data_IF_720918325918
#
_entry.id   IF_720918325918
#
_cell.length_a   1.000
_cell.length_b   1.000
_cell.length_c   1.000
_cell.angle_alpha   90.00
_cell.angle_beta   90.00
_cell.angle_gamma   90.00
#
_symmetry.space_group_name_H-M   'P 1'
#
loop_
_entity.id
_entity.type
_entity.pdbx_description
1 polymer ?
#
# COMPACT_ATOMS: atom_id res chain seq x y z
N UNK A 1 -4.68 30.44 6.34
CA UNK A 1 -5.37 29.29 6.65
C UNK A 1 -4.73 28.56 7.87
N UNK A 2 -5.13 28.91 9.26
CA UNK A 2 -4.47 28.97 10.52
C UNK A 2 -3.53 29.98 11.13
N UNK A 3 -2.13 30.28 9.97
CA UNK A 3 -1.11 30.67 10.28
C UNK A 3 -1.27 32.20 10.06
N UNK A 4 -2.50 32.79 9.22
CA UNK A 4 -2.94 34.01 9.22
C UNK A 4 -4.08 34.39 9.84
N UNK A 5 -4.62 33.87 10.59
CA UNK A 5 -5.83 33.90 11.36
C UNK A 5 -7.29 33.80 10.60
N UNK A 6 -7.21 33.23 9.92
CA UNK A 6 -8.36 33.17 8.50
C UNK A 6 -8.02 31.83 8.35
N UNK A 7 -9.14 30.53 8.32
CA UNK A 7 -9.87 29.51 7.47
C UNK A 7 -10.51 29.71 6.04
N UNK A 8 -10.36 29.17 5.33
CA UNK A 8 -10.76 29.04 3.96
C UNK A 8 -11.47 28.52 2.97
N UNK A 9 -12.95 27.73 2.88
CA UNK A 9 -13.72 26.53 2.60
C UNK A 9 -12.91 26.35 1.06
N UNK A 10 -13.14 24.82 1.38
CA UNK A 10 -12.60 23.97 0.09
C UNK A 10 -13.98 24.25 -1.15
N UNK A 11 -14.81 24.64 -1.26
CA UNK A 11 -15.84 24.97 -2.14
C UNK A 11 -16.86 26.63 -2.17
N UNK A 12 -16.39 26.20 -3.82
CA UNK A 12 -17.06 27.95 -3.96
C UNK A 12 -18.33 27.94 -3.59
N UNK A 13 -18.95 29.40 -3.34
CA UNK A 13 -17.95 30.21 -3.35
C UNK A 13 -17.03 30.08 -2.09
N UNK A 14 -15.92 30.54 -2.09
CA UNK A 14 -14.44 30.33 -0.81
C UNK A 14 -14.83 31.21 0.06
N UNK A 15 -15.25 30.60 1.25
CA UNK A 15 -16.07 31.67 2.35
C UNK A 15 -14.82 31.66 3.05
N UNK A 16 -14.66 32.98 3.73
CA UNK A 16 -13.56 32.96 4.78
C UNK A 16 -14.04 33.00 5.86
N UNK A 17 -13.75 32.15 7.42
CA UNK A 17 -13.89 32.12 8.54
C UNK A 17 -12.84 32.83 9.36
N UNK A 18 -12.86 33.11 10.41
CA UNK A 18 -11.26 33.33 11.63
C UNK A 18 -11.37 31.80 12.50
N UNK A 19 -10.11 31.60 12.07
CA UNK A 19 -9.09 30.38 12.68
C UNK A 19 -9.96 29.78 14.16
N UNK A 20 -10.19 31.36 15.29
CA UNK A 20 -10.83 31.01 15.98
C UNK A 20 -11.92 30.52 17.07
N UNK A 21 -12.29 30.63 15.59
CA UNK A 21 -14.03 29.90 15.65
C UNK A 21 -14.04 28.18 15.24
N UNK A 22 -12.69 28.24 14.38
CA UNK A 22 -12.80 26.85 14.01
C UNK A 22 -12.01 25.65 14.63
N UNK A 23 -10.73 25.26 14.45
CA UNK A 23 -9.75 24.40 14.44
C UNK A 23 -9.17 24.82 15.84
N UNK A 24 -8.72 26.41 15.95
CA UNK A 24 -8.02 26.47 17.19
C UNK A 24 -9.13 26.25 18.12
N UNK A 25 -10.19 26.38 18.16
CA UNK A 25 -11.25 26.49 19.24
C UNK A 25 -11.18 25.19 19.87
N UNK A 26 -10.95 23.82 18.87
CA UNK A 26 -10.88 22.44 19.94
C UNK A 26 -9.47 22.24 20.37
N UNK A 27 -8.93 22.79 20.65
CA UNK A 27 -7.50 22.75 20.93
C UNK A 27 -7.60 23.46 22.22
N UNK A 28 -6.54 22.85 22.91
CA UNK A 28 -6.12 23.11 24.20
C UNK A 28 -5.39 24.29 24.28
N UNK A 29 -5.63 25.43 25.22
CA UNK A 29 -5.38 26.44 25.45
C UNK A 29 -3.34 26.59 25.57
N UNK A 30 -2.86 25.48 26.09
CA UNK A 30 -1.14 25.26 25.65
C UNK A 30 -1.15 25.55 24.21
N UNK A 31 -1.53 24.59 23.78
CA UNK A 31 -1.68 23.65 22.12
C UNK A 31 -1.95 25.04 21.67
N UNK A 32 -3.17 25.94 21.52
CA UNK A 32 -3.63 27.13 20.98
C UNK A 32 -2.01 28.07 20.97
N UNK A 33 -1.52 28.13 22.10
CA UNK A 33 -0.42 29.37 22.34
C UNK A 33 0.85 28.74 21.33
N UNK A 34 1.45 27.82 21.66
CA UNK A 34 1.66 27.08 20.88
C UNK A 34 1.59 27.09 19.05
N UNK A 35 0.41 26.93 18.54
CA UNK A 35 0.25 26.85 17.33
C UNK A 35 -0.39 28.24 16.76
N UNK A 36 -0.19 29.45 17.87
CA UNK A 36 -1.10 30.84 17.43
C UNK A 36 -0.91 31.29 15.79
N UNK A 37 -1.42 32.02 15.53
CA UNK A 37 -0.87 32.71 14.18
C UNK A 37 0.05 33.55 14.12
N UNK A 38 0.71 34.09 13.10
CA UNK A 38 2.16 34.46 13.22
C UNK A 38 2.06 36.12 13.69
N UNK A 39 1.08 36.59 13.04
CA UNK A 39 0.56 38.18 13.42
C UNK A 39 0.17 38.19 14.76
N UNK A 40 0.00 37.05 15.44
CA UNK A 40 -0.16 37.18 16.86
C UNK A 40 1.34 36.79 17.85
N UNK A 41 2.34 36.55 17.01
CA UNK A 41 3.45 36.22 18.05
C UNK A 41 4.87 37.45 17.79
N UNK A 42 4.98 37.79 19.71
CA UNK A 42 5.80 38.77 19.81
C UNK A 42 7.37 39.62 19.15
N UNK A 43 7.70 37.57 18.64
CA UNK A 43 8.85 37.54 17.64
C UNK A 43 9.17 37.49 16.36
N UNK A 44 7.92 38.19 15.86
CA UNK A 44 7.68 37.78 14.59
C UNK A 44 7.75 38.68 13.42
N UNK A 45 9.05 38.16 12.30
CA UNK A 45 9.47 39.22 11.17
C UNK A 45 8.49 39.11 10.34
N UNK A 46 7.59 40.00 10.04
CA UNK A 46 6.71 39.50 8.87
C UNK A 46 7.29 40.19 7.92
N UNK A 47 7.88 39.38 7.02
CA UNK A 47 8.11 39.19 5.27
C UNK A 47 6.98 38.87 4.80
N UNK A 48 7.04 39.70 3.72
CA UNK A 48 5.57 39.72 2.39
C UNK A 48 6.09 38.30 1.46
N UNK A 49 6.11 37.39 2.03
CA UNK A 49 6.31 36.11 1.44
C UNK A 49 5.55 35.31 1.42
N UNK A 50 5.19 34.56 0.56
CA UNK A 50 4.26 33.22 0.49
C UNK A 50 4.90 32.23 0.32
N UNK A 51 4.11 31.16 1.63
CA UNK A 51 4.99 30.13 1.62
C UNK A 51 3.54 28.86 1.52
N UNK A 52 3.67 27.28 0.77
CA UNK A 52 2.85 26.38 1.27
C UNK A 52 3.52 25.81 1.99
N UNK A 53 2.32 24.52 2.88
CA UNK A 53 2.86 23.29 3.74
C UNK A 53 2.09 22.30 3.32
N UNK A 54 2.83 21.07 3.39
CA UNK A 54 2.46 20.20 3.54
C UNK A 54 2.55 18.93 4.45
N UNK A 55 1.54 18.38 4.80
CA UNK A 55 2.04 17.26 5.85
C UNK A 55 2.44 15.87 5.19
N UNK A 56 3.75 15.88 5.01
CA UNK A 56 4.53 14.45 4.41
C UNK A 56 4.93 13.46 5.87
N UNK A 57 4.66 12.15 5.44
CA UNK A 57 4.83 11.11 5.77
C UNK A 57 6.65 10.57 6.02
N UNK A 58 6.86 10.30 6.59
CA UNK A 58 8.55 9.78 6.69
C UNK A 58 8.22 8.13 6.37
N UNK A 59 9.41 7.76 6.16
CA UNK A 59 9.51 5.82 5.69
C UNK A 59 8.82 5.24 6.77
N UNK A 60 7.84 3.93 6.33
CA UNK A 60 7.59 2.99 7.41
C UNK A 60 8.74 2.43 7.61
N UNK A 61 9.11 1.68 8.27
CA UNK A 61 9.20 0.64 8.93
C UNK A 61 8.99 -0.83 9.13
N UNK A 62 9.15 -2.11 8.73
CA UNK A 62 8.73 -3.13 8.83
C UNK A 62 9.49 -4.04 9.63
N UNK A 63 8.95 -5.24 10.50
CA UNK A 63 9.51 -6.52 11.00
C UNK A 63 8.41 -7.26 10.46
N UNK A 64 9.32 -8.59 10.55
CA UNK A 64 8.83 -9.64 10.28
C UNK A 64 9.14 -11.00 10.88
N UNK A 65 7.97 -11.54 11.23
CA UNK A 65 8.33 -13.14 11.93
C UNK A 65 7.22 -14.09 11.55
N UNK A 66 8.38 -14.92 11.29
CA UNK A 66 7.56 -16.37 10.42
C UNK A 66 7.54 -17.75 12.02
N UNK A 67 6.11 -17.96 12.03
CA UNK A 67 5.77 -19.12 12.98
C UNK A 67 5.64 -20.24 12.24
N UNK A 68 6.71 -21.16 12.15
CA UNK A 68 6.90 -22.38 11.56
C UNK A 68 6.26 -23.37 12.03
N UNK A 69 5.23 -23.50 13.02
CA UNK A 69 4.08 -24.47 13.47
C UNK A 69 2.72 -23.82 13.22
N UNK A 70 2.30 -22.96 12.61
CA UNK A 70 1.65 -22.51 12.39
C UNK A 70 1.46 -22.10 10.77
N UNK A 71 2.07 -21.99 10.08
CA UNK A 71 3.05 -21.22 8.93
C UNK A 71 2.23 -19.43 8.80
N UNK A 72 2.86 -19.31 9.68
CA UNK A 72 1.61 -17.87 9.85
C UNK A 72 3.00 -16.48 9.86
N UNK A 73 3.11 -15.58 8.95
CA UNK A 73 3.69 -14.61 8.74
C UNK A 73 2.89 -13.57 9.25
N UNK A 74 3.73 -13.21 10.47
CA UNK A 74 2.84 -11.58 11.41
C UNK A 74 4.60 -10.23 10.82
N UNK A 75 3.21 -9.05 10.55
CA UNK A 75 4.24 -8.27 10.08
C UNK A 75 3.66 -6.77 11.04
N UNK A 76 4.77 -6.85 11.77
CA UNK A 76 4.74 -5.62 12.43
C UNK A 76 5.65 -4.48 11.55
N UNK A 77 4.24 -2.99 11.36
CA UNK A 77 4.86 -1.57 10.87
C UNK A 77 4.89 -0.85 11.99
N UNK A 78 6.72 -0.08 11.98
CA UNK A 78 6.36 0.90 12.84
C UNK A 78 5.58 1.92 12.71
N UNK A 79 5.92 3.18 14.20
CA UNK A 79 4.65 3.95 13.77
C UNK A 79 5.32 5.10 12.30
N UNK A 80 4.38 5.82 11.66
CA UNK A 80 4.53 6.98 10.94
C UNK A 80 4.74 7.85 11.17
N UNK A 81 6.74 8.61 11.07
CA UNK A 81 7.27 9.93 11.76
C UNK A 81 6.08 10.94 10.58
N UNK A 82 5.34 11.71 11.00
CA UNK A 82 4.62 12.84 10.18
C UNK A 82 5.03 14.15 10.60
N UNK A 83 5.81 14.78 9.64
CA UNK A 83 6.31 16.16 9.61
C UNK A 83 5.59 17.09 8.69
N UNK A 84 5.17 18.72 9.22
CA UNK A 84 4.30 19.79 7.85
C UNK A 84 6.58 20.25 7.49
N UNK A 85 6.22 19.82 5.87
CA UNK A 85 7.03 20.76 5.88
C UNK A 85 6.49 22.15 5.32
N UNK A 86 7.26 22.97 4.94
CA UNK A 86 7.10 24.65 4.46
C UNK A 86 8.10 24.78 3.05
N UNK A 87 7.50 25.76 2.05
CA UNK A 87 8.17 26.21 0.75
C UNK A 87 7.84 26.92 0.72
N UNK A 88 8.77 27.94 -0.07
CA UNK A 88 8.66 29.27 -0.25
C UNK A 88 8.37 29.51 -1.42
N UNK A 89 7.46 30.49 -2.17
CA UNK A 89 7.16 30.09 -3.37
C UNK A 89 7.31 31.75 -3.89
N UNK A 90 7.35 32.42 -5.29
CA UNK A 90 7.66 33.83 -6.29
C UNK A 90 7.03 33.86 -7.23
N UNK A 91 6.52 34.60 -7.60
CA UNK A 91 5.93 34.62 -9.03
C UNK A 91 6.71 34.58 -10.16
N UNK A 92 6.36 34.20 -10.93
CA UNK A 92 7.06 33.50 -12.46
C UNK A 92 6.83 34.81 -13.01
N UNK A 93 7.88 35.50 -14.22
CA UNK A 93 7.94 36.15 -15.47
C UNK A 93 6.18 35.69 -15.99
N UNK A 94 5.17 35.33 -15.34
CA UNK A 94 3.87 35.48 -16.19
C UNK A 94 3.23 35.35 -14.94
N UNK A 95 3.19 36.24 -14.00
CA UNK A 95 2.67 36.72 -12.75
C UNK A 95 1.86 35.44 -12.28
N UNK A 96 2.31 34.18 -12.27
CA UNK A 96 1.99 33.13 -11.54
C UNK A 96 2.76 32.57 -10.30
N UNK A 97 2.17 31.81 -9.50
CA UNK A 97 2.95 31.38 -8.32
C UNK A 97 3.65 30.14 -8.44
N UNK A 98 4.72 30.35 -8.25
CA UNK A 98 5.59 29.13 -8.67
C UNK A 98 6.70 28.38 -7.23
N UNK A 99 7.01 27.53 -6.84
CA UNK A 99 7.87 27.29 -5.99
C UNK A 99 9.18 27.92 -6.23
N UNK A 100 10.01 28.36 -4.67
CA UNK A 100 11.42 29.20 -5.21
C UNK A 100 12.07 28.19 -4.44
N UNK A 101 12.53 27.20 -5.56
CA UNK A 101 13.77 26.27 -5.74
C UNK A 101 15.38 27.44 -5.26
N UNK A 102 15.24 28.24 -5.07
CA UNK A 102 16.65 28.89 -5.48
C UNK A 102 17.01 29.16 -3.65
N UNK A 103 16.12 29.35 -3.18
CA UNK A 103 16.82 29.72 -1.68
C UNK A 103 16.46 28.70 -0.92
N UNK A 104 17.69 28.32 -0.64
CA UNK A 104 17.93 27.34 0.39
C UNK A 104 17.48 27.74 2.00
N UNK A 105 16.22 27.76 2.24
CA UNK A 105 15.29 28.07 3.52
C UNK A 105 16.01 28.53 4.63
N UNK A 106 16.70 29.32 5.77
CA UNK A 106 17.17 29.45 6.72
C UNK A 106 16.02 29.09 7.94
N UNK A 107 16.36 28.09 9.13
CA UNK A 107 15.62 27.57 9.60
C UNK A 107 15.23 28.37 10.92
N UNK A 108 14.85 29.95 10.78
CA UNK A 108 14.53 30.72 11.79
C UNK A 108 13.95 31.68 11.32
N UNK A 109 12.65 30.90 10.28
CA UNK A 109 11.15 32.32 9.55
C UNK A 109 10.25 31.47 10.74
N UNK A 110 9.62 32.96 10.78
CA UNK A 110 8.58 32.38 11.84
C UNK A 110 7.24 31.16 10.96
N UNK A 111 7.29 30.89 9.95
CA UNK A 111 6.47 29.86 9.32
C UNK A 111 7.27 28.34 9.60
N UNK A 112 8.90 28.32 9.35
CA UNK A 112 9.58 27.52 10.00
C UNK A 112 9.04 27.20 11.10
N UNK A 113 9.11 27.96 12.37
CA UNK A 113 8.47 27.68 13.74
C UNK A 113 7.56 27.05 13.87
N UNK A 114 6.26 27.39 13.09
CA UNK A 114 5.12 26.77 12.93
C UNK A 114 4.78 25.63 12.62
N UNK A 115 5.37 25.55 11.26
CA UNK A 115 6.08 23.91 11.09
C UNK A 115 6.75 23.22 11.99
N UNK A 116 7.75 23.61 12.70
CA UNK A 116 8.52 23.16 13.27
C UNK A 116 7.27 22.09 14.81
N UNK A 117 6.51 23.39 15.33
CA UNK A 117 5.73 23.08 16.26
C UNK A 117 4.34 22.42 16.16
N UNK A 118 4.04 22.63 14.75
CA UNK A 118 3.05 21.42 14.21
C UNK A 118 3.51 19.91 14.01
N UNK A 119 4.75 19.78 13.36
CA UNK A 119 4.84 18.79 13.61
C UNK A 119 5.56 17.86 14.89
N UNK A 120 6.11 18.64 15.89
CA UNK A 120 6.00 18.34 17.38
C UNK A 120 5.02 17.97 18.16
N UNK A 121 3.92 18.78 18.08
CA UNK A 121 3.27 18.21 18.53
C UNK A 121 1.46 17.71 17.47
N UNK A 122 1.81 16.97 16.72
CA UNK A 122 0.79 16.30 15.50
C UNK A 122 0.14 15.32 16.11
N UNK A 123 0.67 14.11 17.28
CA UNK A 123 0.04 13.17 17.57
C UNK A 123 -0.52 13.81 18.83
N UNK A 124 -0.69 14.79 19.43
CA UNK A 124 -0.77 15.62 20.54
C UNK A 124 -2.22 16.31 19.80
N UNK A 125 -2.07 16.97 19.04
CA UNK A 125 -3.16 17.76 18.13
C UNK A 125 -3.82 16.38 17.44
N UNK A 126 -3.60 15.18 16.75
CA UNK A 126 -4.11 13.71 16.48
C UNK A 126 -5.74 13.18 17.26
N UNK A 127 -5.35 13.49 18.70
CA UNK A 127 -6.09 13.09 20.12
C UNK A 127 -7.46 14.15 20.07
N UNK A 128 -7.51 15.63 19.09
CA UNK A 128 -8.40 15.98 19.31
C UNK A 128 -9.11 16.13 17.76
N UNK A 129 -8.16 16.17 16.70
CA UNK A 129 -8.31 15.57 15.32
C UNK A 129 -8.20 14.08 15.01
N UNK A 130 -8.74 13.24 15.25
CA UNK A 130 -8.55 11.69 14.84
C UNK A 130 -7.94 11.59 13.07
N UNK A 131 -8.58 12.66 12.50
CA UNK A 131 -8.09 12.72 11.61
C UNK A 131 -6.89 12.61 10.70
N UNK A 132 -6.21 13.24 11.44
CA UNK A 132 -4.27 13.95 11.30
C UNK A 132 -3.41 11.99 12.20
N UNK A 133 -4.17 11.10 12.76
CA UNK A 133 -3.70 9.71 13.24
C UNK A 133 -4.27 9.12 12.43
N UNK A 134 -5.64 9.14 11.84
CA UNK A 134 -6.04 8.15 10.55
C UNK A 134 -5.36 8.46 9.31
N UNK A 135 -4.87 9.54 8.64
CA UNK A 135 -3.73 9.50 7.87
C UNK A 135 -2.46 8.55 8.18
N UNK A 136 -2.38 8.61 9.42
CA UNK A 136 -0.88 7.32 9.56
C UNK A 136 -1.18 6.07 9.33
N UNK A 137 -2.58 5.94 9.39
CA UNK A 137 -3.16 4.55 9.36
C UNK A 137 -3.40 3.67 8.26
N UNK A 138 -3.69 5.25 7.17
CA UNK A 138 -4.24 4.85 6.02
C UNK A 138 -3.07 4.67 4.87
N UNK A 139 -1.96 5.34 5.18
CA UNK A 139 -0.32 5.36 4.56
C UNK A 139 0.24 3.56 5.37
N UNK A 140 0.07 3.30 6.49
CA UNK A 140 0.28 1.46 6.72
C UNK A 140 -0.76 0.46 6.22
N UNK A 141 -2.19 0.93 5.58
CA UNK A 141 -2.86 0.41 4.86
C UNK A 141 -2.09 -0.06 3.60
N UNK A 142 -1.65 1.19 3.12
CA UNK A 142 -1.07 1.54 1.37
C UNK A 142 0.20 0.18 1.31
N UNK A 143 0.99 -0.07 2.55
CA UNK A 143 2.23 -0.70 2.85
C UNK A 143 1.43 -2.35 2.64
N UNK A 144 0.31 -2.53 3.59
CA UNK A 144 -0.67 -3.71 3.09
C UNK A 144 -0.98 -4.75 1.83
N UNK A 145 -1.21 -2.98 0.87
CA UNK A 145 -1.24 -3.33 -0.17
C UNK A 145 -0.30 -3.57 -0.80
N UNK A 146 1.21 -3.22 -0.62
CA UNK A 146 2.18 -3.59 -1.61
C UNK A 146 2.70 -5.00 -0.93
N UNK A 147 2.36 -5.27 0.43
CA UNK A 147 2.54 -6.88 0.57
C UNK A 147 2.07 -8.18 -0.13
N UNK A 148 0.26 -7.47 0.14
CA UNK A 148 -0.50 -8.40 -0.68
C UNK A 148 0.03 -8.89 -2.21
N UNK A 149 0.35 -7.37 -2.72
CA UNK A 149 0.36 -7.61 -4.51
C UNK A 149 2.08 -8.58 -4.69
N UNK A 150 2.87 -8.30 -3.53
CA UNK A 150 4.02 -8.78 -3.57
C UNK A 150 3.94 -10.63 -3.61
N UNK A 151 3.00 -11.46 -3.00
CA UNK A 151 2.59 -12.68 -2.41
C UNK A 151 2.06 -12.59 -3.81
N UNK A 152 1.00 -12.19 -4.67
CA UNK A 152 0.05 -12.62 -5.84
C UNK A 152 1.64 -12.42 -6.67
N UNK A 153 2.20 -11.91 -6.87
CA UNK A 153 2.99 -11.78 -8.38
C UNK A 153 3.78 -12.76 -7.29
N UNK A 154 4.36 -13.40 -6.52
CA UNK A 154 5.85 -14.41 -6.23
C UNK A 154 4.51 -15.64 -6.84
N UNK A 155 3.29 -15.96 -6.06
CA UNK A 155 2.49 -17.44 -6.86
C UNK A 155 2.08 -17.45 -8.07
N UNK A 156 2.01 -16.20 -8.47
CA UNK A 156 1.71 -16.52 -10.29
C UNK A 156 3.42 -16.82 -10.83
N UNK A 157 4.55 -16.20 -10.80
CA UNK A 157 5.53 -16.91 -10.61
C UNK A 157 6.04 -18.31 -10.42
N UNK A 158 5.24 -18.63 -8.92
CA UNK A 158 5.90 -20.39 -8.93
C UNK A 158 4.38 -21.42 -9.68
N UNK A 159 3.35 -20.66 -10.04
CA UNK A 159 2.29 -21.56 -11.05
C UNK A 159 3.16 -21.65 -12.82
N UNK A 160 3.44 -20.47 -13.09
CA UNK A 160 4.37 -20.30 -14.23
C UNK A 160 5.26 -21.28 -14.63
N UNK A 161 6.16 -21.29 -13.50
CA UNK A 161 7.32 -22.18 -13.08
C UNK A 161 6.80 -23.73 -13.02
N UNK A 162 5.76 -23.97 -12.89
CA UNK A 162 5.24 -25.62 -12.74
C UNK A 162 4.72 -25.40 -13.78
N UNK A 163 4.11 -24.63 -14.42
CA UNK A 163 3.41 -24.92 -15.79
C UNK A 163 4.66 -24.99 -16.80
N UNK A 164 5.75 -24.49 -17.28
CA UNK A 164 6.58 -24.45 -17.99
C UNK A 164 7.10 -26.06 -17.63
N UNK A 165 7.56 -26.24 -16.36
CA UNK A 165 7.78 -27.81 -16.07
C UNK A 165 6.85 -28.91 -16.36
N UNK A 166 5.85 -28.96 -16.25
CA UNK A 166 5.11 -29.67 -16.68
C UNK A 166 4.75 -29.98 -18.22
N UNK A 167 4.84 -28.53 -18.89
CA UNK A 167 4.99 -28.47 -20.45
C UNK A 167 7.04 -28.80 -21.05
N UNK A 168 7.55 -29.10 -20.19
CA UNK A 168 8.89 -29.61 -20.67
C UNK A 168 9.38 -30.99 -20.44
N UNK A 169 7.91 -31.66 -19.58
CA UNK A 169 8.33 -33.00 -19.48
C UNK A 169 7.79 -33.95 -20.40
N UNK A 170 8.79 -34.57 -21.09
CA UNK A 170 8.63 -35.62 -22.22
C UNK A 170 7.92 -36.74 -22.10
N UNK A 171 7.33 -36.95 -20.69
CA UNK A 171 6.53 -37.93 -20.66
C UNK A 171 5.29 -37.65 -20.68
N UNK A 172 4.85 -36.12 -21.01
CA UNK A 172 3.64 -35.51 -22.09
C UNK A 172 3.42 -34.75 -23.15
N UNK A 173 4.68 -35.43 -23.75
CA UNK A 173 4.82 -34.25 -25.08
C UNK A 173 4.66 -35.59 -26.60
N UNK A 174 4.13 -36.81 -26.01
CA UNK A 174 3.53 -37.43 -27.22
C UNK A 174 2.01 -37.04 -28.18
N UNK A 175 2.14 -36.41 -29.18
CA UNK A 175 0.76 -36.19 -29.97
C UNK A 175 -0.58 -37.04 -30.12
N UNK A 176 -0.15 -38.26 -30.11
CA UNK A 176 -1.26 -39.48 -30.61
C UNK A 176 -2.16 -39.85 -28.95
N UNK A 177 -1.46 -39.73 -28.27
CA UNK A 177 -2.22 -39.85 -26.56
C UNK A 177 -2.02 -38.73 -25.24
N UNK A 178 -2.25 -37.08 -26.17
CA UNK A 178 -2.38 -36.36 -25.52
C UNK A 178 -3.27 -36.26 -23.89
N UNK A 179 -4.06 -36.50 -24.00
CA UNK A 179 -4.38 -36.91 -22.59
C UNK A 179 -4.28 -37.14 -21.69
N UNK A 180 -4.72 -36.29 -20.53
CA UNK A 180 -4.19 -36.54 -19.14
C UNK A 180 -4.13 -37.80 -18.47
N UNK A 181 -5.22 -39.11 -18.24
CA UNK A 181 -5.42 -39.80 -17.84
C UNK A 181 -4.82 -41.11 -18.38
N UNK A 182 -4.55 -41.13 -19.97
CA UNK A 182 -3.43 -42.05 -20.54
C UNK A 182 -1.90 -41.67 -20.26
N UNK A 183 -1.30 -40.45 -20.42
CA UNK A 183 0.13 -40.44 -19.83
C UNK A 183 0.04 -40.92 -17.99
N UNK A 184 -1.00 -40.53 -17.52
CA UNK A 184 -1.23 -40.84 -15.72
C UNK A 184 -1.24 -42.50 -15.86
N UNK A 185 -1.51 -43.24 -16.75
CA UNK A 185 -1.81 -44.60 -16.49
C UNK A 185 -0.54 -45.25 -16.76
N UNK A 186 -0.08 -44.56 -18.21
CA UNK A 186 1.88 -45.37 -18.78
C UNK A 186 2.41 -45.34 -17.76
N UNK A 187 2.83 -43.81 -16.75
CA UNK A 187 3.40 -43.50 -15.86
C UNK A 187 3.21 -44.77 -14.89
N UNK A 188 2.15 -44.97 -14.42
CA UNK A 188 1.77 -46.09 -13.44
C UNK A 188 2.38 -47.57 -13.88
N UNK A 189 1.90 -47.77 -15.26
CA UNK A 189 2.78 -49.15 -15.34
C UNK A 189 3.89 -49.24 -15.70
N UNK A 190 5.00 -48.23 -16.28
CA UNK A 190 6.17 -48.22 -16.06
C UNK A 190 6.87 -48.40 -14.88
N UNK A 191 6.63 -46.99 -14.16
CA UNK A 191 7.46 -46.46 -12.92
C UNK A 191 6.43 -47.42 -11.51
N UNK A 192 5.42 -47.44 -11.43
CA UNK A 192 4.92 -48.51 -10.47
C UNK A 192 4.51 -49.86 -10.58
N UNK A 193 4.61 -50.50 -11.82
CA UNK A 193 3.99 -51.73 -12.35
C UNK A 193 2.65 -51.62 -12.04
N UNK A 194 1.95 -50.80 -11.72
CA UNK A 194 0.55 -51.11 -11.67
C UNK A 194 -0.44 -50.93 -12.81
N UNK A 195 -0.66 -51.49 -13.83
CA UNK A 195 -2.27 -51.63 -14.42
C UNK A 195 -3.67 -51.12 -14.14
N UNK A 196 -3.77 -49.93 -15.04
CA UNK A 196 -4.93 -49.20 -14.70
C UNK A 196 -5.57 -49.01 -16.12
N UNK A 197 -6.68 -48.01 -16.13
CA UNK A 197 -7.51 -48.49 -17.59
C UNK A 197 -7.65 -46.55 -17.39
N UNK A 198 -7.54 -45.48 -18.58
CA UNK A 198 -7.81 -44.73 -18.67
C UNK A 198 -9.29 -44.33 -19.34
N UNK A 199 -10.08 -43.93 -17.64
CA UNK A 199 -11.30 -43.40 -18.45
C UNK A 199 -12.02 -42.61 -19.29
N UNK A 200 -11.14 -41.97 -20.22
CA UNK A 200 -11.88 -41.17 -21.19
C UNK A 200 -11.38 -42.13 -22.49
N UNK A 201 -10.62 -43.50 -22.38
CA UNK A 201 -11.45 -44.46 -23.41
C UNK A 201 -12.53 -44.73 -23.59
N UNK A 202 -13.48 -44.61 -22.56
CA UNK A 202 -15.14 -45.12 -22.74
C UNK A 202 -15.68 -43.71 -23.42
N UNK A 203 -15.46 -42.83 -23.78
CA UNK A 203 -15.75 -41.31 -24.04
C UNK A 203 -15.88 -41.32 -26.03
N UNK A 204 -17.10 -40.66 -26.69
CA UNK A 204 -16.34 -39.79 -27.79
C UNK A 204 -15.53 -39.11 -28.04
N UNK A 205 -14.83 -38.80 -29.03
CA UNK A 205 -14.10 -37.90 -29.48
C UNK A 205 -14.28 -36.52 -28.60
N UNK A 206 -15.21 -35.83 -28.96
CA UNK A 206 -15.57 -34.55 -28.58
C UNK A 206 -16.19 -34.71 -26.74
N UNK A 207 -16.46 -36.22 -26.14
CA UNK A 207 -16.62 -35.95 -25.05
C UNK A 207 -15.45 -36.39 -24.03
N UNK A 208 -14.39 -36.64 -24.27
CA UNK A 208 -13.49 -37.35 -24.03
C UNK A 208 -12.92 -36.70 -22.82
N UNK A 209 -12.55 -35.08 -22.50
CA UNK A 209 -12.44 -34.25 -21.62
C UNK A 209 -12.95 -34.81 -20.41
N UNK A 210 -14.31 -35.30 -20.68
CA UNK A 210 -15.14 -35.54 -19.00
C UNK A 210 -14.06 -36.74 -18.42
N UNK A 211 -13.70 -38.14 -18.74
CA UNK A 211 -13.06 -38.79 -18.62
C UNK A 211 -11.56 -38.29 -17.93
N UNK A 212 -10.49 -37.45 -18.50
CA UNK A 212 -9.52 -37.34 -18.96
C UNK A 212 -8.83 -37.38 -17.22
N UNK A 213 -9.66 -36.47 -16.21
CA UNK A 213 -9.24 -36.63 -14.71
C UNK A 213 -9.51 -38.09 -14.25
N UNK A 214 -9.70 -39.03 -14.60
CA UNK A 214 -10.04 -40.28 -14.12
C UNK A 214 -9.41 -41.43 -14.38
N UNK A 215 -9.14 -42.83 -13.45
CA UNK A 215 -8.57 -43.68 -14.36
C UNK A 215 -9.39 -44.94 -13.34
N UNK A 216 -9.43 -46.31 -13.94
CA UNK A 216 -10.36 -46.92 -13.54
C UNK A 216 -9.60 -48.14 -13.18
N UNK A 217 -9.60 -49.00 -11.94
CA UNK A 217 -9.14 -49.52 -11.45
C UNK A 217 -10.29 -50.76 -11.66
N UNK A 218 -10.07 -52.54 -11.70
CA UNK A 218 -10.65 -53.67 -11.46
C UNK A 218 -9.86 -54.34 -10.22
N UNK A 219 -11.18 -54.64 -9.27
CA UNK A 219 -11.17 -55.65 -8.18
C UNK A 219 -11.28 -56.64 -7.95
N UNK A 220 -12.30 -57.40 -9.45
CA UNK A 220 -12.61 -58.70 -9.79
C UNK A 220 -11.29 -59.06 -9.98
N UNK A 221 -10.19 -59.86 -9.24
CA UNK A 221 -9.37 -60.64 -9.07
C UNK A 221 -9.06 -61.81 -8.74
N UNK A 222 -9.22 -62.74 -9.31
CA UNK A 222 -9.05 -64.32 -8.76
C UNK A 222 -7.70 -64.61 -8.56
N UNK A 223 -7.85 -65.30 -7.27
CA UNK A 223 -6.66 -65.43 -6.72
C UNK A 223 -6.88 -66.77 -7.28
#
# INVERSE_FOLDING_TARGET
>A
MILTGVEIYSEPPFQMRDASDGFMKRLPEWLREELKPIDQRKDCIIMNSVHRFWIEAGQITYEHQYDENNNIITYYLSDVPMCVKKQLMQYDEQGNLIDDLSKVEDGHSSEGDFAQAFTRYYDQMGSYFPELLRLKELLKRGVLLVFIRSTFDNIQKYINNIAIAIANDDRFQSEENNKKDFKFVRYLIKEKQLAAIPASVFYTKNHQYLGENYIRFCFAKVN
#
